data_IF_757268886315
#
_entry.id   IF_757268886315
#
_cell.length_a   1.000
_cell.length_b   1.000
_cell.length_c   1.000
_cell.angle_alpha   90.00
_cell.angle_beta   90.00
_cell.angle_gamma   90.00
#
_symmetry.space_group_name_H-M   'P 1'
#
loop_
_entity.id
_entity.type
_entity.pdbx_description
1 polymer ?
#
# COMPACT_ATOMS: atom_id res chain seq x y z
N UNK A 1 8.61 12.50 -4.21
CA UNK A 1 7.83 11.58 -4.02
C UNK A 1 7.75 11.05 -5.65
N UNK A 2 7.72 10.15 -5.08
CA UNK A 2 7.82 8.78 -6.19
C UNK A 2 5.96 8.20 -6.90
N UNK A 3 6.06 8.84 -8.10
CA UNK A 3 4.97 7.94 -8.80
C UNK A 3 5.09 7.13 -9.98
N UNK A 4 4.42 6.12 -9.51
CA UNK A 4 4.44 4.77 -10.38
C UNK A 4 3.63 4.73 -11.36
N UNK A 5 3.59 5.18 -12.66
CA UNK A 5 2.34 4.97 -13.61
C UNK A 5 2.64 4.10 -14.59
N UNK A 6 1.85 2.50 -14.24
CA UNK A 6 2.06 1.57 -15.34
C UNK A 6 0.48 2.20 -16.32
N UNK A 7 0.39 2.83 -16.91
CA UNK A 7 -0.58 2.60 -18.53
C UNK A 7 -1.98 2.37 -17.48
N UNK A 8 -2.42 3.67 -17.83
CA UNK A 8 -3.71 4.02 -17.69
C UNK A 8 -4.69 3.75 -16.80
N UNK A 9 -4.83 2.93 -16.01
CA UNK A 9 -5.72 2.03 -15.32
C UNK A 9 -6.02 2.34 -13.66
N UNK A 10 -4.18 2.09 -13.55
CA UNK A 10 -3.69 2.30 -12.08
C UNK A 10 -3.32 3.26 -11.53
N UNK A 11 -3.85 4.37 -10.82
CA UNK A 11 -3.09 5.78 -10.27
C UNK A 11 -3.05 5.61 -9.11
N UNK A 12 -2.31 4.96 -8.39
CA UNK A 12 -1.82 4.52 -7.22
C UNK A 12 -0.41 5.82 -6.91
N UNK A 13 -0.30 5.99 -5.56
CA UNK A 13 0.41 6.71 -5.09
C UNK A 13 1.27 6.54 -4.08
N UNK A 14 2.27 6.16 -3.49
CA UNK A 14 3.23 5.51 -2.71
C UNK A 14 3.55 6.70 -1.84
N UNK A 15 3.92 7.30 -0.66
CA UNK A 15 4.34 7.75 0.24
C UNK A 15 5.42 7.02 1.08
N UNK A 16 6.51 7.57 1.66
CA UNK A 16 7.38 6.78 2.32
C UNK A 16 6.62 7.60 4.04
N UNK A 17 6.23 7.02 5.13
CA UNK A 17 6.20 7.24 6.61
C UNK A 17 7.03 6.56 7.85
N UNK A 18 7.04 7.47 8.30
CA UNK A 18 8.57 7.05 9.66
C UNK A 18 8.86 5.57 9.69
N UNK A 19 7.72 4.88 9.74
CA UNK A 19 7.76 3.38 10.08
C UNK A 19 6.92 2.42 8.89
N UNK A 20 6.52 3.13 7.67
CA UNK A 20 6.24 2.27 6.82
C UNK A 20 5.74 3.08 5.60
N UNK A 21 4.61 2.84 4.31
CA UNK A 21 4.48 3.23 3.95
C UNK A 21 2.36 3.65 3.90
N UNK A 22 2.20 4.93 3.00
CA UNK A 22 1.14 5.63 2.71
C UNK A 22 0.53 5.08 1.42
N UNK A 23 -0.58 4.55 1.15
CA UNK A 23 -1.11 4.43 0.02
C UNK A 23 -2.54 4.87 -0.22
N UNK A 24 -2.28 5.80 -1.60
CA UNK A 24 -3.81 6.38 -1.78
C UNK A 24 -3.86 6.07 -3.08
N UNK A 25 -5.34 6.19 -3.45
CA UNK A 25 -5.75 6.13 -5.16
C UNK A 25 -5.76 7.66 -5.40
N UNK A 26 -4.67 8.22 -6.43
CA UNK A 26 -5.22 9.14 -7.38
C UNK A 26 -6.45 9.72 -8.14
N UNK A 27 -6.70 8.54 -8.55
CA UNK A 27 -8.51 8.92 -8.69
C UNK A 27 -9.76 9.75 -7.32
N UNK A 28 -9.30 8.82 -6.55
CA UNK A 28 -10.18 9.29 -5.27
C UNK A 28 -9.43 10.45 -4.14
N UNK A 29 -8.87 11.47 -4.69
CA UNK A 29 -7.85 11.84 -3.31
C UNK A 29 -8.58 12.56 -2.14
N UNK A 30 -9.84 12.61 -2.59
CA UNK A 30 -10.28 13.11 -0.65
C UNK A 30 -10.71 11.59 -0.09
N UNK A 31 -10.64 10.35 -0.28
CA UNK A 31 -10.87 9.51 0.05
C UNK A 31 -9.38 9.05 1.50
N UNK A 32 -8.65 9.87 1.22
CA UNK A 32 -7.52 9.69 2.20
C UNK A 32 -6.50 8.36 1.92
N UNK A 33 -5.80 8.20 2.57
CA UNK A 33 -4.77 6.86 2.35
C UNK A 33 -4.67 6.14 3.35
N UNK A 34 -4.23 4.82 3.56
CA UNK A 34 -4.13 3.79 4.11
C UNK A 34 -2.78 3.61 4.48
N UNK A 35 -2.31 3.41 5.57
CA UNK A 35 -0.91 2.95 6.17
C UNK A 35 -0.72 1.92 6.21
N UNK A 36 0.50 1.07 6.07
CA UNK A 36 1.23 0.13 6.62
C UNK A 36 2.68 -0.16 7.22
N UNK A 37 2.29 -0.34 8.08
CA UNK A 37 4.48 -1.28 8.71
C UNK A 37 4.90 -1.59 8.53
N UNK A 38 6.68 -1.80 8.41
CA UNK A 38 6.97 -2.94 7.88
C UNK A 38 6.98 -4.22 9.17
N UNK A 39 6.32 -3.83 10.25
CA UNK A 39 5.86 -5.03 11.04
C UNK A 39 4.64 -5.70 10.10
N UNK A 40 3.50 -4.96 10.16
CA UNK A 40 2.24 -5.37 9.48
C UNK A 40 2.85 -6.33 8.32
N UNK A 41 3.16 -5.84 7.29
CA UNK A 41 3.53 -6.19 6.07
C UNK A 41 4.54 -7.60 6.03
N UNK A 42 5.15 -7.57 7.56
CA UNK A 42 6.12 -8.85 7.62
C UNK A 42 4.86 -10.12 7.88
N UNK A 43 4.08 -9.90 8.78
CA UNK A 43 3.24 -10.23 9.55
C UNK A 43 2.00 -10.70 8.17
N UNK A 44 1.33 -10.18 7.69
CA UNK A 44 1.02 -10.62 6.23
C UNK A 44 1.62 -11.59 5.60
N UNK A 45 2.78 -11.00 5.12
CA UNK A 45 3.31 -11.93 4.04
C UNK A 45 3.54 -13.57 4.91
N UNK A 46 3.75 -13.31 6.35
CA UNK A 46 3.92 -15.06 7.00
C UNK A 46 2.28 -15.44 7.15
N UNK A 47 1.57 -14.68 7.01
CA UNK A 47 0.05 -15.25 7.42
C UNK A 47 -0.40 -15.75 5.74
N UNK A 48 -0.24 -15.51 4.71
CA UNK A 48 0.13 -15.88 3.66
C UNK A 48 0.50 -16.73 3.18
N UNK A 49 2.15 -17.00 3.80
CA UNK A 49 2.59 -18.06 3.31
C UNK A 49 2.11 -19.44 4.30
N UNK A 50 1.55 -19.47 5.35
CA UNK A 50 0.37 -20.10 6.15
C UNK A 50 -0.24 -20.26 5.81
N UNK A 51 -1.03 -19.81 4.51
CA UNK A 51 -2.60 -20.15 4.08
C UNK A 51 -3.75 -19.58 5.15
N UNK A 52 -3.69 -18.77 6.10
CA UNK A 52 -4.54 -18.35 6.96
C UNK A 52 -5.13 -17.52 6.31
N UNK A 53 -5.92 -17.20 5.29
CA UNK A 53 -7.04 -16.43 5.08
C UNK A 53 -7.78 -16.90 3.36
N UNK A 54 -8.12 -18.38 3.63
CA UNK A 54 -9.35 -18.86 3.00
C UNK A 54 -10.89 -18.47 3.18
#
# INVERSE_FOLDING_TARGET
MSAYTSQETNRVEIGRVADGAAVRDTKERTGGYFSTTGRQRAAFIDAVKNERFE
#
